data_IF_112561872391
#
_entry.id   IF_112561872391
#
_cell.length_a   1.000
_cell.length_b   1.000
_cell.length_c   1.000
_cell.angle_alpha   90.00
_cell.angle_beta   90.00
_cell.angle_gamma   90.00
#
_symmetry.space_group_name_H-M   'P 1'
#
loop_
_entity.id
_entity.type
_entity.pdbx_description
1 polymer ?
#
# COMPACT_ATOMS: atom_id res chain seq x y z
N UNK A 1 5.04 -5.36 -7.51
CA UNK A 1 4.17 -4.71 -8.41
C UNK A 1 3.29 -6.14 -7.52
N UNK A 2 1.94 -6.12 -7.59
CA UNK A 2 1.04 -7.13 -6.91
C UNK A 2 -0.20 -7.13 -7.98
N UNK A 3 -0.63 -6.09 -8.17
CA UNK A 3 -2.19 -5.94 -9.14
C UNK A 3 -2.00 -5.14 -9.92
N UNK A 4 -2.51 -4.93 -10.94
CA UNK A 4 -2.82 -3.91 -11.56
C UNK A 4 -4.23 -4.01 -12.27
N UNK A 5 -4.83 -2.96 -12.03
CA UNK A 5 -6.19 -2.40 -12.69
C UNK A 5 -6.22 -1.25 -13.82
N UNK A 6 -7.04 -1.99 -14.80
CA UNK A 6 -7.23 -1.09 -16.38
C UNK A 6 -9.00 -1.00 -16.57
N UNK A 7 -9.13 0.17 -16.78
CA UNK A 7 -10.46 0.49 -17.86
C UNK A 7 -10.12 1.05 -19.22
N UNK A 8 -11.14 -0.09 -19.70
CA UNK A 8 -11.80 0.40 -21.35
C UNK A 8 -12.09 1.95 -21.37
N UNK A 9 -12.32 2.97 -22.15
CA UNK A 9 -13.06 3.74 -22.59
C UNK A 9 -14.84 3.21 -22.14
N UNK A 10 -15.15 4.78 -21.99
CA UNK A 10 -16.70 4.45 -21.78
C UNK A 10 -17.49 4.40 -23.02
N UNK A 11 -18.46 3.55 -22.91
CA UNK A 11 -19.52 3.44 -24.68
C UNK A 11 -20.52 3.31 -23.86
N UNK A 12 -21.41 4.07 -24.65
CA UNK A 12 -22.96 4.26 -24.85
C UNK A 12 -23.46 2.82 -24.81
N UNK A 13 -24.40 2.17 -24.12
CA UNK A 13 -24.91 0.80 -23.97
C UNK A 13 -25.25 0.40 -25.30
N UNK A 14 -26.10 0.93 -25.86
CA UNK A 14 -26.99 1.06 -27.08
C UNK A 14 -25.68 0.85 -28.27
N UNK A 15 -24.82 1.29 -28.30
CA UNK A 15 -23.57 1.14 -29.55
C UNK A 15 -22.32 0.61 -29.02
N UNK A 16 -22.99 -0.54 -27.35
CA UNK A 16 -21.74 -1.79 -27.63
C UNK A 16 -21.63 -2.73 -28.51
N UNK A 17 -22.83 -3.68 -29.03
CA UNK A 17 -22.34 -3.69 -30.40
C UNK A 17 -21.40 -3.53 -31.85
N UNK A 18 -21.25 -2.20 -31.41
CA UNK A 18 -20.78 -1.86 -32.81
C UNK A 18 -19.48 -1.36 -32.16
N UNK A 19 -19.14 -1.44 -31.31
CA UNK A 19 -17.53 -0.61 -30.27
C UNK A 19 -16.66 -2.37 -30.81
N UNK A 20 -15.75 -1.52 -30.85
CA UNK A 20 -14.18 -2.78 -30.59
C UNK A 20 -14.33 -3.45 -29.35
N UNK A 21 -15.18 -3.15 -27.74
CA UNK A 21 -15.60 -3.74 -26.96
C UNK A 21 -16.40 -5.01 -26.97
N UNK A 22 -16.93 -5.02 -28.07
CA UNK A 22 -18.26 -6.17 -28.53
C UNK A 22 -17.73 -7.69 -28.05
N UNK A 23 -17.09 -7.94 -27.90
CA UNK A 23 -16.59 -8.94 -27.83
C UNK A 23 -15.74 -9.51 -25.93
N UNK A 24 -15.74 -8.49 -25.39
CA UNK A 24 -15.27 -8.54 -23.72
C UNK A 24 -16.41 -9.37 -23.13
N UNK A 25 -17.47 -8.94 -23.67
CA UNK A 25 -18.22 -10.26 -22.43
C UNK A 25 -18.71 -11.59 -22.69
N UNK A 26 -17.72 -11.94 -23.35
CA UNK A 26 -17.42 -13.48 -23.58
C UNK A 26 -16.19 -13.90 -23.02
N UNK A 27 -15.07 -13.06 -22.59
CA UNK A 27 -14.09 -13.08 -21.29
C UNK A 27 -14.68 -13.08 -20.38
N UNK A 28 -16.09 -12.95 -19.71
CA UNK A 28 -16.37 -12.69 -18.80
C UNK A 28 -16.49 -13.74 -17.74
N UNK A 29 -16.74 -14.98 -18.65
CA UNK A 29 -16.94 -16.70 -17.90
C UNK A 29 -15.96 -16.76 -17.27
N UNK A 30 -14.31 -16.31 -17.52
CA UNK A 30 -13.26 -16.09 -17.20
C UNK A 30 -13.28 -15.49 -15.41
N UNK A 31 -14.38 -15.13 -15.18
CA UNK A 31 -14.23 -13.99 -13.54
C UNK A 31 -14.05 -15.01 -12.24
N UNK A 32 -14.05 -16.13 -12.40
CA UNK A 32 -13.62 -16.99 -11.15
C UNK A 32 -12.05 -16.87 -10.40
N UNK A 33 -12.60 -16.43 -9.31
CA UNK A 33 -11.31 -16.12 -8.30
C UNK A 33 -9.83 -16.65 -8.30
N UNK A 34 -9.74 -17.82 -9.17
CA UNK A 34 -9.09 -18.69 -8.97
C UNK A 34 -8.07 -18.64 -10.81
N UNK A 35 -8.51 -17.09 -11.64
CA UNK A 35 -8.31 -16.73 -12.67
C UNK A 35 -7.09 -15.64 -12.13
N UNK A 36 -5.85 -15.29 -12.85
CA UNK A 36 -5.11 -14.13 -12.69
C UNK A 36 -5.17 -12.98 -13.53
N UNK A 37 -6.15 -13.57 -14.78
CA UNK A 37 -6.35 -12.18 -15.34
C UNK A 37 -8.28 -12.14 -15.26
N UNK A 38 -8.79 -11.43 -14.80
CA UNK A 38 -10.45 -11.12 -15.16
C UNK A 38 -10.56 -9.76 -15.49
N UNK A 39 -11.97 -9.28 -16.24
CA UNK A 39 -12.71 -8.92 -16.60
C UNK A 39 -14.50 -8.82 -16.20
N UNK A 40 -13.98 -7.38 -15.65
CA UNK A 40 -15.75 -7.12 -15.36
C UNK A 40 -16.39 -5.73 -16.15
N UNK A 41 -17.57 -5.67 -16.30
CA UNK A 41 -18.28 -4.44 -16.66
C UNK A 41 -18.89 -3.85 -15.26
N UNK A 42 -19.31 -2.38 -15.67
CA UNK A 42 -19.22 -1.36 -15.13
C UNK A 42 -20.60 -0.42 -15.71
N UNK A 43 -21.89 -0.54 -15.43
CA UNK A 43 -22.62 0.56 -16.18
C UNK A 43 -23.26 1.35 -14.98
N UNK A 44 -23.71 2.51 -15.86
CA UNK A 44 -24.27 3.51 -14.69
C UNK A 44 -24.97 4.54 -15.72
N UNK A 45 -25.64 5.28 -15.37
CA UNK A 45 -26.42 6.49 -15.64
C UNK A 45 -26.18 7.67 -15.57
N UNK A 46 -25.76 8.48 -16.70
CA UNK A 46 -25.29 9.65 -16.71
C UNK A 46 -26.11 10.83 -17.45
N UNK A 47 -26.85 11.66 -17.08
CA UNK A 47 -27.84 12.49 -17.97
C UNK A 47 -28.76 11.93 -18.58
N UNK A 48 -29.07 10.90 -18.17
CA UNK A 48 -30.11 9.80 -19.09
C UNK A 48 -29.37 8.84 -19.71
N UNK A 49 -28.02 9.25 -20.12
CA UNK A 49 -27.42 7.91 -20.93
C UNK A 49 -26.95 6.80 -20.14
N UNK A 50 -27.47 5.71 -20.58
CA UNK A 50 -27.04 4.15 -19.95
C UNK A 50 -25.56 4.35 -20.49
N UNK A 51 -24.09 4.47 -19.46
CA UNK A 51 -22.98 4.02 -20.52
C UNK A 51 -22.67 2.49 -19.43
N UNK A 52 -21.84 2.08 -20.12
CA UNK A 52 -20.33 0.87 -19.83
C UNK A 52 -19.53 1.38 -20.03
N UNK A 53 -18.03 0.55 -19.05
CA UNK A 53 -17.10 0.18 -19.39
C UNK A 53 -16.52 -0.91 -19.00
N UNK A 54 -15.74 -1.36 -19.19
CA UNK A 54 -14.83 -2.76 -18.76
C UNK A 54 -13.72 -2.69 -17.82
N UNK A 55 -12.91 -3.52 -16.70
CA UNK A 55 -12.65 -3.16 -16.21
C UNK A 55 -11.10 -4.63 -15.74
N UNK A 56 -10.35 -4.66 -16.65
CA UNK A 56 -9.21 -5.64 -16.78
C UNK A 56 -8.52 -5.54 -15.57
N UNK A 57 -8.30 -6.53 -14.45
CA UNK A 57 -7.98 -6.74 -13.10
C UNK A 57 -6.76 -8.00 -13.16
N UNK A 58 -5.54 -7.99 -13.20
CA UNK A 58 -4.45 -8.53 -13.25
C UNK A 58 -3.74 -8.85 -11.75
N UNK A 59 -3.92 -9.96 -11.20
CA UNK A 59 -2.94 -10.64 -10.28
C UNK A 59 -1.44 -11.06 -11.01
N UNK A 60 -0.74 -10.06 -10.38
CA UNK A 60 0.71 -10.39 -11.31
C UNK A 60 1.30 -11.91 -10.76
N UNK A 61 1.07 -11.45 -8.95
CA UNK A 61 1.78 -12.86 -8.70
C UNK A 61 1.32 -13.90 -8.97
N UNK A 62 -0.30 -14.18 -9.06
CA UNK A 62 -0.63 -15.62 -9.50
C UNK A 62 -0.34 -15.62 -10.82
N UNK A 63 -0.46 -14.63 -11.75
CA UNK A 63 0.06 -15.07 -13.11
C UNK A 63 1.21 -15.46 -13.47
N UNK A 64 2.33 -14.58 -12.80
CA UNK A 64 4.17 -15.54 -13.49
C UNK A 64 4.24 -16.25 -11.81
N UNK A 65 3.27 -16.53 -11.24
CA UNK A 65 3.76 -17.81 -9.91
C UNK A 65 4.91 -17.34 -9.48
N UNK A 66 5.46 -15.99 -9.04
CA UNK A 66 6.01 -15.52 -8.17
C UNK A 66 5.87 -15.06 -6.47
N UNK A 67 6.50 -14.69 -6.25
CA UNK A 67 6.77 -13.69 -5.06
C UNK A 67 6.41 -12.59 -4.75
N UNK A 68 7.06 -12.23 -5.95
CA UNK A 68 8.05 -10.36 -6.27
C UNK A 68 7.64 -10.44 -7.66
N UNK A 69 7.42 -9.30 -8.20
CA UNK A 69 7.31 -9.01 -9.51
C UNK A 69 8.28 -7.50 -9.70
N UNK A 70 9.27 -8.36 -10.19
CA UNK A 70 10.35 -7.25 -11.12
C UNK A 70 10.55 -6.50 -12.11
N UNK A 71 10.85 -5.62 -12.75
CA UNK A 71 10.69 -4.94 -13.67
C UNK A 71 10.81 -5.57 -14.98
N UNK A 72 11.71 -6.49 -15.17
CA UNK A 72 11.82 -7.66 -16.57
C UNK A 72 10.46 -8.26 -16.49
N UNK A 73 9.64 -8.77 -15.71
CA UNK A 73 8.70 -9.72 -15.04
C UNK A 73 7.49 -8.57 -16.28
N UNK A 74 7.21 -7.21 -16.62
CA UNK A 74 6.10 -6.92 -17.31
C UNK A 74 5.88 -6.96 -18.66
N UNK A 75 6.98 -7.45 -18.90
CA UNK A 75 6.95 -7.94 -20.85
C UNK A 75 6.32 -8.78 -20.42
N UNK A 76 6.38 -9.92 -19.78
CA UNK A 76 5.16 -10.85 -19.50
C UNK A 76 4.43 -10.83 -19.13
N UNK A 77 3.93 -9.98 -18.50
CA UNK A 77 2.40 -9.09 -17.61
C UNK A 77 2.05 -8.73 -19.53
N UNK A 78 2.52 -7.51 -20.11
CA UNK A 78 2.34 -7.33 -21.31
C UNK A 78 1.65 -8.59 -22.18
N UNK A 79 2.17 -9.51 -22.59
CA UNK A 79 2.43 -10.43 -23.23
C UNK A 79 1.26 -11.42 -22.95
N UNK A 80 0.94 -11.95 -21.60
CA UNK A 80 0.65 -12.62 -21.05
C UNK A 80 -1.49 -11.91 -20.97
N UNK A 81 -1.24 -10.51 -20.80
CA UNK A 81 -2.80 -9.70 -21.14
C UNK A 81 -3.20 -9.32 -22.67
N UNK A 82 -2.17 -9.33 -23.45
CA UNK A 82 -2.43 -9.37 -24.87
C UNK A 82 -2.94 -10.55 -25.64
N UNK A 83 -2.17 -11.76 -25.01
CA UNK A 83 -2.60 -13.05 -25.34
C UNK A 83 -4.08 -13.52 -24.76
N UNK A 84 -4.51 -12.52 -24.19
CA UNK A 84 -5.86 -12.94 -22.72
C UNK A 84 -6.88 -12.32 -23.73
N UNK A 85 -6.30 -11.09 -24.29
CA UNK A 85 -7.19 -9.64 -25.39
C UNK A 85 -7.55 -10.43 -26.18
N UNK A 86 -6.67 -10.79 -27.43
CA UNK A 86 -6.64 -11.78 -28.15
C UNK A 86 -8.04 -12.28 -28.85
N UNK A 87 -8.86 -12.56 -27.73
CA UNK A 87 -9.90 -13.47 -28.00
C UNK A 87 -11.20 -12.60 -28.70
N UNK A 88 -10.96 -11.27 -27.92
CA UNK A 88 -11.45 -9.98 -27.98
C UNK A 88 -11.19 -9.17 -29.54
N UNK A 89 -10.12 -9.36 -30.12
CA UNK A 89 -9.57 -8.78 -30.91
C UNK A 89 -9.00 -7.23 -30.35
N UNK A 90 -8.27 -7.31 -29.27
CA UNK A 90 -8.01 -5.91 -28.09
C UNK A 90 -6.75 -6.52 -27.70
N UNK A 91 -6.12 -5.20 -27.30
CA UNK A 91 -4.21 -5.89 -26.57
C UNK A 91 -4.42 -4.19 -25.26
N UNK A 92 -3.78 -4.80 -24.82
CA UNK A 92 -3.31 -3.99 -23.27
C UNK A 92 -3.55 -2.32 -23.38
N UNK A 93 -2.98 -2.03 -24.93
CA UNK A 93 -3.06 -0.54 -25.35
C UNK A 93 -4.65 -0.14 -24.99
N UNK A 94 -5.53 -0.93 -25.37
CA UNK A 94 -6.68 -0.30 -25.66
C UNK A 94 -7.36 -0.16 -24.30
N UNK A 95 -6.76 -0.20 -23.38
CA UNK A 95 -6.88 0.19 -21.71
C UNK A 95 -6.10 1.20 -21.58
N UNK A 96 -6.16 1.75 -20.21
CA UNK A 96 -5.61 2.87 -19.47
C UNK A 96 -5.87 1.94 -17.95
N UNK A 97 -4.36 2.27 -17.33
CA UNK A 97 -4.62 1.87 -15.45
C UNK A 97 -5.06 3.07 -14.99
N UNK A 98 -5.61 2.75 -14.07
CA UNK A 98 -6.58 3.09 -12.82
C UNK A 98 -6.18 2.72 -11.71
N UNK A 99 -5.37 1.39 -11.50
CA UNK A 99 -4.83 1.37 -10.16
C UNK A 99 -3.93 0.45 -10.15
N UNK A 100 -2.81 0.45 -9.52
CA UNK A 100 -1.31 -0.05 -9.38
C UNK A 100 -1.31 -0.56 -8.03
N UNK A 101 -1.12 -1.68 -7.20
CA UNK A 101 -0.79 -2.28 -5.99
C UNK A 101 0.44 -2.31 -5.72
N UNK A 102 1.45 -2.18 -5.03
CA UNK A 102 3.07 -2.49 -5.06
C UNK A 102 2.20 -3.26 -3.47
N UNK A 103 3.52 -4.57 -3.63
CA UNK A 103 3.11 -4.82 -1.83
C UNK A 103 4.79 -5.69 -2.00
N UNK A 104 4.88 -5.55 -0.51
CA UNK A 104 6.59 -6.22 0.13
C UNK A 104 5.95 -7.24 1.02
N UNK A 105 6.28 -8.14 1.39
CA UNK A 105 6.07 -9.20 1.85
C UNK A 105 7.51 -9.23 3.33
N UNK A 106 6.92 -9.21 4.11
CA UNK A 106 7.61 -9.27 5.65
C UNK A 106 7.60 -10.13 6.33
N UNK A 107 8.86 -11.27 6.62
CA UNK A 107 8.99 -12.14 7.65
C UNK A 107 9.05 -11.65 8.94
N UNK A 108 8.00 -12.69 9.73
CA UNK A 108 8.50 -12.24 11.36
C UNK A 108 8.87 -13.36 11.75
N UNK A 109 9.57 -13.32 13.17
CA UNK A 109 10.27 -14.84 13.89
C UNK A 109 9.28 -15.54 14.01
N UNK A 110 7.81 -15.24 14.88
CA UNK A 110 6.92 -15.81 14.90
C UNK A 110 5.53 -15.26 15.23
N UNK A 111 4.13 -15.64 15.27
CA UNK A 111 2.89 -15.35 15.63
C UNK A 111 3.18 -14.17 16.44
N UNK A 112 3.77 -14.44 17.49
CA UNK A 112 3.46 -13.97 18.74
C UNK A 112 4.01 -12.37 18.75
N UNK A 113 5.68 -11.87 18.49
CA UNK A 113 6.24 -10.81 18.08
C UNK A 113 5.08 -9.89 16.84
N UNK A 114 4.47 -10.79 16.04
CA UNK A 114 3.82 -9.99 14.97
C UNK A 114 2.33 -9.82 15.59
N UNK A 115 1.40 -10.37 16.07
CA UNK A 115 0.51 -9.98 17.27
C UNK A 115 1.00 -8.86 18.03
N UNK A 116 1.89 -8.92 18.44
CA UNK A 116 2.89 -7.54 19.37
C UNK A 116 2.84 -6.42 18.55
N UNK A 117 3.56 -6.59 17.30
CA UNK A 117 3.51 -5.39 16.33
C UNK A 117 2.29 -4.95 15.82
N UNK A 118 1.32 -5.69 15.75
CA UNK A 118 0.15 -4.60 15.27
C UNK A 118 -0.71 -4.49 16.56
N UNK A 119 -0.57 -5.04 17.48
CA UNK A 119 -0.98 -3.88 18.67
C UNK A 119 -0.10 -2.60 19.01
N UNK A 120 1.27 -2.54 18.97
CA UNK A 120 1.92 -1.35 19.27
C UNK A 120 1.29 -0.26 17.67
N UNK A 121 1.45 -0.69 16.78
CA UNK A 121 1.07 -0.31 15.54
C UNK A 121 -0.56 0.19 15.52
N UNK A 122 -1.84 -0.30 16.59
CA UNK A 122 -2.95 0.37 16.63
C UNK A 122 -2.94 1.27 16.99
N UNK A 123 -2.08 1.21 18.70
CA UNK A 123 -1.91 2.03 19.84
C UNK A 123 -1.43 3.21 19.38
N UNK A 124 -0.74 3.12 18.76
CA UNK A 124 0.46 4.13 18.32
C UNK A 124 0.27 5.14 16.92
N UNK A 125 -0.18 4.31 15.46
CA UNK A 125 -0.43 4.89 14.88
C UNK A 125 -1.83 5.32 14.00
N UNK A 126 -2.52 5.82 15.97
CA UNK A 126 -4.01 6.27 15.23
C UNK A 126 -3.99 7.74 14.23
N UNK A 127 -5.32 7.62 13.50
CA UNK A 127 -5.26 8.93 12.84
C UNK A 127 -4.64 9.73 12.10
N UNK A 128 -3.97 9.43 11.27
CA UNK A 128 -3.41 10.77 10.41
C UNK A 128 -4.57 11.49 9.46
N UNK A 129 -4.08 12.72 9.83
CA UNK A 129 -5.28 13.70 9.29
C UNK A 129 -5.84 13.84 8.00
N UNK A 130 -5.13 12.92 7.37
CA UNK A 130 -5.11 13.02 5.65
C UNK A 130 -5.81 11.77 5.44
N UNK A 131 -5.76 10.65 5.91
CA UNK A 131 -6.20 9.37 5.60
C UNK A 131 -7.35 8.88 6.65
N UNK A 132 -8.57 8.49 6.11
CA UNK A 132 -9.23 7.80 7.42
C UNK A 132 -8.59 6.59 7.59
N UNK A 133 -8.18 6.27 8.93
CA UNK A 133 -7.48 4.97 9.43
C UNK A 133 -8.63 4.05 10.19
N UNK A 134 -8.81 2.97 9.52
CA UNK A 134 -9.24 1.82 10.00
C UNK A 134 -8.17 0.92 10.95
N UNK A 135 -8.17 0.47 11.81
CA UNK A 135 -7.58 -0.86 12.46
C UNK A 135 -8.64 -1.82 12.70
N UNK A 136 -7.99 -2.79 12.26
CA UNK A 136 -8.64 -4.38 12.23
C UNK A 136 -7.81 -4.88 12.79
N UNK A 137 -7.99 -5.84 13.54
CA UNK A 137 -8.00 -6.49 14.93
C UNK A 137 -6.40 -7.08 14.22
N UNK A 138 -6.04 -7.61 12.83
CA UNK A 138 -5.03 -8.06 12.22
C UNK A 138 -4.04 -6.94 10.93
N UNK A 139 -4.62 -5.56 11.04
CA UNK A 139 -4.03 -5.10 10.31
C UNK A 139 -4.58 -3.57 10.80
N UNK A 140 -3.75 -2.42 9.50
CA UNK A 140 -3.91 -1.29 9.65
C UNK A 140 -4.02 -0.75 7.90
N UNK A 141 -5.22 -0.12 8.06
CA UNK A 141 -5.27 0.77 6.63
C UNK A 141 -5.19 1.99 6.66
N UNK A 142 -4.79 2.80 5.96
CA UNK A 142 -4.66 4.42 5.89
C UNK A 142 -5.12 4.69 4.48
N UNK A 143 -6.02 5.24 3.63
CA UNK A 143 -6.52 5.63 2.64
C UNK A 143 -7.23 7.12 2.47
N UNK A 144 -6.84 7.45 1.46
CA UNK A 144 -7.69 8.59 0.94
C UNK A 144 -7.35 8.72 -0.37
N UNK A 145 -8.89 9.60 -1.52
CA UNK A 145 -9.29 9.66 -2.81
C UNK A 145 -8.13 9.17 -3.82
N UNK A 146 -6.69 9.14 -3.24
CA UNK A 146 -5.70 8.94 -4.20
C UNK A 146 -4.82 7.72 -4.03
N UNK A 147 -4.45 7.26 -2.81
CA UNK A 147 -3.74 6.21 -2.36
C UNK A 147 -4.47 5.98 -1.05
N UNK A 148 -3.96 4.59 -0.92
CA UNK A 148 -4.41 3.59 0.39
C UNK A 148 -2.95 2.89 0.47
N UNK A 149 -2.52 3.04 1.84
CA UNK A 149 -1.59 2.06 2.42
C UNK A 149 -1.83 1.07 3.43
N UNK A 150 -1.97 -0.26 3.47
CA UNK A 150 -2.12 -1.32 4.20
C UNK A 150 -1.33 -2.04 4.49
N UNK A 151 -1.43 -2.27 5.89
CA UNK A 151 -0.25 -3.32 6.91
C UNK A 151 -1.39 -4.44 6.99
N UNK A 152 -0.91 -5.80 6.71
CA UNK A 152 -1.96 -7.07 7.62
C UNK A 152 -1.12 -8.03 7.85
N UNK A 153 -1.72 -9.22 8.25
CA UNK A 153 -1.50 -10.44 8.78
C UNK A 153 -1.78 -10.96 7.40
N UNK A 154 -1.14 -11.70 6.12
CA UNK A 154 -1.10 -12.52 5.33
C UNK A 154 -2.21 -13.75 5.70
N UNK A 155 -1.54 -14.44 6.47
CA UNK A 155 -2.02 -15.74 7.14
C UNK A 155 -3.65 -15.44 7.66
N UNK A 156 -4.08 -14.21 8.45
CA UNK A 156 -5.22 -14.32 8.90
C UNK A 156 -6.52 -13.77 7.95
N UNK A 157 -5.86 -12.88 6.74
CA UNK A 157 -6.36 -12.58 5.83
C UNK A 157 -6.97 -13.80 4.79
N UNK A 158 -6.03 -14.66 4.32
CA UNK A 158 -6.41 -16.17 3.69
C UNK A 158 -7.67 -16.93 4.51
N UNK A 159 -7.21 -17.45 5.78
CA UNK A 159 -7.98 -17.49 6.90
C UNK A 159 -9.90 -17.01 6.38
N UNK A 160 -9.34 -16.03 6.77
CA UNK A 160 -11.18 -14.52 6.65
C UNK A 160 -12.02 -15.45 5.16
N UNK A 161 -11.10 -14.79 4.28
CA UNK A 161 -11.11 -15.84 2.68
C UNK A 161 -11.70 -16.74 2.87
N UNK A 162 -11.46 -17.81 3.31
CA UNK A 162 -11.45 -19.62 3.54
C UNK A 162 -10.58 -19.91 2.21
N UNK A 163 -9.80 -19.15 2.14
CA UNK A 163 -8.43 -19.85 0.89
C UNK A 163 -7.16 -20.41 1.68
N UNK A 164 -6.28 -21.40 0.66
CA UNK A 164 -5.59 -22.48 1.33
C UNK A 164 -4.29 -20.76 1.56
N UNK A 165 -3.25 -21.50 3.22
CA UNK A 165 -2.42 -21.01 2.94
C UNK A 165 -1.26 -21.32 2.41
N UNK A 166 -0.64 -20.63 1.58
CA UNK A 166 0.75 -21.26 0.70
C UNK A 166 1.49 -20.99 1.53
N UNK A 167 3.10 -22.10 1.55
CA UNK A 167 4.10 -22.27 2.17
C UNK A 167 4.74 -20.55 2.30
N UNK A 168 5.14 -19.57 1.68
CA UNK A 168 5.40 -18.43 1.53
C UNK A 168 5.00 -17.39 2.28
N UNK A 169 3.44 -17.87 2.59
CA UNK A 169 2.94 -16.78 3.40
C UNK A 169 2.79 -17.13 4.60
N UNK A 170 3.07 -17.48 5.23
CA UNK A 170 3.13 -17.86 6.68
C UNK A 170 4.12 -16.88 7.61
N UNK A 171 3.52 -16.70 9.41
CA UNK A 171 4.32 -15.79 9.70
C UNK A 171 4.52 -14.19 8.81
N UNK A 172 4.03 -13.92 7.58
CA UNK A 172 4.04 -12.93 6.79
C UNK A 172 3.39 -11.79 7.20
N UNK A 173 3.75 -10.58 7.04
CA UNK A 173 3.26 -9.53 7.47
C UNK A 173 3.51 -8.70 5.70
N UNK A 174 1.59 -8.42 5.07
CA UNK A 174 2.03 -7.51 3.79
C UNK A 174 1.79 -6.23 4.25
N UNK A 175 2.70 -5.49 3.63
CA UNK A 175 2.51 -4.12 3.18
C UNK A 175 2.42 -3.94 1.93
N UNK A 176 1.16 -3.32 1.81
CA UNK A 176 0.05 -2.64 0.34
C UNK A 176 0.36 -1.51 -0.19
N UNK A 177 0.87 -0.61 -0.72
CA UNK A 177 0.69 0.57 -1.59
C UNK A 177 -0.43 0.77 -2.59
N UNK A 178 -1.77 1.41 -2.37
CA UNK A 178 -2.50 1.24 -4.06
C UNK A 178 -2.33 3.05 -4.22
N UNK A 179 -2.22 2.80 -5.48
CA UNK A 179 -2.11 3.84 -6.10
C UNK A 179 -3.41 3.73 -7.07
N UNK A 180 -3.98 4.94 -6.66
CA UNK A 180 -5.67 4.77 -6.90
C UNK A 180 -5.68 5.52 -8.53
N UNK A 181 -7.05 5.62 -9.24
CA UNK A 181 -6.97 6.36 -10.53
C UNK A 181 -6.50 7.60 -10.26
N UNK A 182 -7.60 8.69 -9.31
CA UNK A 182 -6.89 10.17 -8.89
C UNK A 182 -5.47 10.58 -9.20
N UNK A 183 -4.44 9.50 -8.14
CA UNK A 183 -3.07 9.64 -8.54
C UNK A 183 -2.56 9.66 -9.63
N UNK A 184 -2.90 8.29 -10.08
CA UNK A 184 -2.04 7.81 -11.52
C UNK A 184 -2.34 9.21 -12.66
N UNK A 185 -3.75 9.76 -12.21
CA UNK A 185 -3.70 10.83 -13.54
C UNK A 185 -3.25 11.99 -13.05
N UNK A 186 -2.97 12.23 -11.35
CA UNK A 186 -2.45 13.75 -11.45
C UNK A 186 -0.87 13.41 -11.84
N UNK A 187 -0.28 12.23 -11.45
CA UNK A 187 1.30 11.81 -11.48
C UNK A 187 1.51 12.05 -13.24
N UNK A 188 0.98 11.81 -14.07
CA UNK A 188 0.42 11.57 -15.36
C UNK A 188 0.44 12.91 -15.96
N UNK A 189 -0.30 13.89 -15.38
CA UNK A 189 -0.43 14.94 -15.75
C UNK A 189 0.67 15.84 -15.53
N UNK A 190 0.95 16.19 -14.29
CA UNK A 190 2.00 16.52 -13.94
C UNK A 190 3.39 16.26 -14.58
N UNK A 191 3.94 15.30 -15.02
CA UNK A 191 4.72 14.83 -16.07
C UNK A 191 4.43 15.74 -17.22
N UNK A 192 3.59 15.23 -18.23
CA UNK A 192 2.80 15.88 -19.12
C UNK A 192 3.15 17.36 -19.44
N UNK A 193 2.95 18.05 -18.27
CA UNK A 193 3.41 19.55 -18.02
C UNK A 193 4.72 20.16 -18.19
N UNK A 194 5.49 19.20 -17.41
CA UNK A 194 6.83 19.54 -17.22
C UNK A 194 7.25 19.06 -18.47
N UNK A 195 6.95 18.57 -19.78
CA UNK A 195 7.67 18.19 -20.98
C UNK A 195 6.54 18.92 -21.99
N UNK A 196 6.13 20.04 -21.37
CA UNK A 196 5.14 21.17 -22.11
C UNK A 196 4.46 20.90 -22.90
N UNK A 197 3.57 19.23 -23.01
CA UNK A 197 2.76 18.74 -23.44
C UNK A 197 1.44 19.00 -23.03
N UNK A 198 0.11 19.25 -23.77
CA UNK A 198 -1.17 19.01 -23.59
C UNK A 198 -2.04 17.83 -23.19
N UNK A 199 -1.99 17.59 -22.21
CA UNK A 199 -2.77 16.37 -21.74
C UNK A 199 -4.52 16.72 -22.07
N UNK A 200 -4.94 15.99 -23.08
CA UNK A 200 -6.49 15.85 -23.19
C UNK A 200 -6.23 14.28 -23.18
N UNK A 201 -7.38 13.72 -22.37
CA UNK A 201 -7.42 12.72 -21.47
C UNK A 201 -7.79 11.44 -22.01
N UNK A 202 -7.93 11.00 -23.42
CA UNK A 202 -7.99 9.87 -23.70
C UNK A 202 -6.35 9.81 -24.93
N UNK A 203 -6.06 8.36 -24.51
CA UNK A 203 -4.63 8.40 -25.04
C UNK A 203 -3.64 8.80 -24.38
N UNK A 204 -3.40 9.50 -23.41
CA UNK A 204 -2.35 10.19 -22.63
C UNK A 204 -1.29 8.69 -22.21
N UNK A 205 0.05 8.73 -23.10
CA UNK A 205 0.81 7.58 -23.12
C UNK A 205 1.29 7.32 -21.60
N UNK A 206 0.98 8.31 -20.52
CA UNK A 206 1.35 8.47 -19.21
C UNK A 206 0.05 7.36 -18.52
N UNK A 207 -0.78 6.77 -18.91
CA UNK A 207 -1.50 6.37 -18.25
C UNK A 207 -0.98 4.56 -19.10
N UNK A 208 -0.20 4.44 -19.38
CA UNK A 208 -0.12 2.99 -20.56
C UNK A 208 0.76 2.61 -19.08
N UNK A 209 0.86 0.81 -19.68
CA UNK A 209 1.96 0.08 -18.85
C UNK A 209 2.93 0.34 -18.42
N UNK A 210 3.72 0.56 -19.99
CA UNK A 210 5.00 1.05 -20.22
C UNK A 210 5.63 2.40 -19.61
N UNK A 211 4.77 3.06 -19.16
CA UNK A 211 5.39 4.60 -18.64
C UNK A 211 5.51 3.88 -16.86
N UNK A 212 4.62 3.47 -16.45
CA UNK A 212 4.82 3.12 -14.74
C UNK A 212 5.69 1.92 -15.11
N UNK A 213 6.30 1.69 -16.13
CA UNK A 213 7.80 0.46 -15.53
C UNK A 213 8.87 1.17 -15.79
N UNK A 214 9.08 2.36 -16.08
CA UNK A 214 10.11 2.98 -17.13
C UNK A 214 10.36 4.22 -14.82
N UNK A 215 9.32 4.13 -14.24
CA UNK A 215 8.97 5.52 -13.18
C UNK A 215 9.91 4.41 -11.82
N UNK A 216 10.80 4.74 -10.57
CA UNK A 216 11.04 4.11 -10.22
C UNK A 216 10.19 4.22 -8.81
N UNK A 217 9.75 3.65 -8.15
CA UNK A 217 8.67 2.98 -7.70
C UNK A 217 8.71 2.68 -6.22
N UNK A 218 9.86 2.30 -5.57
CA UNK A 218 10.84 2.26 -4.31
C UNK A 218 10.25 3.44 -3.58
N UNK A 219 10.35 4.83 -4.72
CA UNK A 219 11.15 5.69 -3.75
C UNK A 219 9.66 6.28 -2.93
N UNK A 220 8.49 5.91 -4.13
CA UNK A 220 6.97 5.97 -3.48
C UNK A 220 6.47 5.29 -2.68
N UNK A 221 7.14 4.37 -2.36
CA UNK A 221 6.31 3.19 -1.47
C UNK A 221 6.85 3.36 -0.42
N UNK A 222 8.63 3.90 -0.16
CA UNK A 222 9.01 4.60 1.05
C UNK A 222 8.46 5.78 1.64
N UNK A 223 8.51 6.61 0.80
CA UNK A 223 7.95 7.65 1.66
C UNK A 223 6.43 7.95 1.47
N UNK A 224 5.59 6.78 1.41
CA UNK A 224 4.06 6.49 1.72
C UNK A 224 4.62 5.87 3.36
N UNK A 225 5.53 5.03 3.20
CA UNK A 225 5.56 4.15 4.72
C UNK A 225 6.06 4.73 5.91
N UNK A 226 7.23 5.57 5.32
CA UNK A 226 7.75 6.59 6.04
C UNK A 226 7.01 7.93 6.82
N UNK A 227 5.87 8.47 5.92
CA UNK A 227 5.11 9.15 6.60
C UNK A 227 3.95 8.32 8.04
N UNK A 228 3.38 6.94 8.17
CA UNK A 228 2.73 6.49 8.64
C UNK A 228 3.64 5.78 10.12
N UNK A 229 5.26 5.11 9.54
CA UNK A 229 5.67 4.44 10.50
C UNK A 229 6.93 5.11 9.90
N UNK A 230 7.72 5.29 11.91
CA UNK A 230 9.18 6.09 11.69
C UNK A 230 10.00 5.33 11.53
N UNK A 231 11.17 4.96 10.91
CA UNK A 231 12.33 4.55 11.24
C UNK A 231 12.56 4.21 12.65
N UNK A 232 13.53 3.10 12.54
CA UNK A 232 14.14 2.72 14.00
C UNK A 232 13.44 1.54 14.21
N UNK A 233 14.00 0.46 15.28
CA UNK A 233 13.35 -0.82 15.87
C UNK A 233 12.76 -0.54 16.92
N UNK A 234 11.36 -1.14 17.11
CA UNK A 234 10.24 -1.22 18.03
C UNK A 234 10.85 -1.63 19.54
N UNK A 235 10.95 -1.03 20.58
CA UNK A 235 11.23 -1.11 22.08
C UNK A 235 9.86 -1.10 22.44
N UNK A 236 9.96 -1.74 23.66
CA UNK A 236 9.16 -1.25 25.22
C UNK A 236 9.70 0.17 25.79
N UNK A 237 9.02 0.57 26.24
CA UNK A 237 9.24 2.04 26.60
C UNK A 237 10.26 1.88 27.70
N UNK A 238 9.93 0.98 28.45
CA UNK A 238 11.35 0.70 30.00
C UNK A 238 12.60 0.79 29.17
N UNK A 239 12.66 -0.17 27.95
CA UNK A 239 14.11 -0.46 27.10
C UNK A 239 14.52 1.11 26.31
N UNK A 240 13.28 1.57 25.76
CA UNK A 240 13.75 2.75 24.89
C UNK A 240 14.05 4.04 25.94
N UNK A 241 13.77 3.90 27.29
CA UNK A 241 14.34 4.85 28.05
C UNK A 241 15.66 4.70 28.75
N UNK A 242 16.17 3.31 29.05
CA UNK A 242 17.27 3.10 28.96
C UNK A 242 18.21 3.43 27.96
N UNK A 243 18.13 3.23 26.75
CA UNK A 243 18.75 3.54 25.40
C UNK A 243 18.82 4.97 25.56
N UNK A 244 17.70 5.73 25.52
CA UNK A 244 18.23 7.48 26.07
C UNK A 244 18.98 7.45 27.10
N UNK A 245 19.11 6.81 27.89
CA UNK A 245 19.69 7.21 29.48
C UNK A 245 21.29 6.77 28.82
N UNK A 246 21.89 6.26 28.21
CA UNK A 246 23.27 5.57 27.97
C UNK A 246 23.48 6.90 26.32
N UNK A 247 22.60 7.60 26.05
CA UNK A 247 22.87 8.25 24.62
C UNK A 247 23.50 9.36 25.49
N UNK A 248 24.32 10.20 24.25
CA UNK A 248 25.32 11.32 24.49
C UNK A 248 24.13 13.31 24.77
N UNK A 249 22.74 12.65 24.44
CA UNK A 249 22.29 13.66 24.63
C UNK A 249 21.84 14.18 25.87
N UNK A 250 21.60 15.93 25.56
CA UNK A 250 21.72 17.19 27.22
C UNK A 250 20.55 16.24 28.24
N UNK A 251 20.79 16.15 29.69
CA UNK A 251 19.45 15.74 30.13
C UNK A 251 18.10 16.54 30.37
N UNK A 252 17.93 17.85 29.50
CA UNK A 252 16.99 18.17 29.37
C UNK A 252 16.58 17.95 27.88
N UNK A 253 17.00 17.54 27.03
CA UNK A 253 16.60 16.54 25.38
C UNK A 253 16.48 14.96 25.93
N UNK A 254 16.56 14.80 26.74
CA UNK A 254 16.09 13.24 27.27
C UNK A 254 15.08 13.40 27.88
N UNK A 255 14.51 14.31 28.92
CA UNK A 255 13.67 14.19 29.72
C UNK A 255 12.66 13.97 28.60
N UNK A 256 12.77 15.39 27.43
CA UNK A 256 11.74 15.72 26.49
C UNK A 256 11.45 14.55 25.68
N UNK A 257 12.55 13.93 25.49
CA UNK A 257 12.12 12.52 24.61
C UNK A 257 11.54 11.32 25.18
N UNK A 258 11.73 11.17 25.90
CA UNK A 258 11.16 9.88 26.94
C UNK A 258 9.42 10.38 27.14
N UNK A 259 9.51 12.11 27.26
CA UNK A 259 8.23 12.58 27.30
C UNK A 259 7.58 12.28 26.32
N UNK A 260 7.68 12.18 24.83
CA UNK A 260 6.99 12.59 23.86
C UNK A 260 6.88 10.72 23.29
N UNK A 261 7.90 9.87 23.76
CA UNK A 261 7.94 8.58 23.87
C UNK A 261 6.46 7.94 24.74
N UNK A 262 5.81 8.44 26.19
CA UNK A 262 5.12 8.11 26.81
C UNK A 262 4.07 8.85 26.24
N UNK A 263 3.67 10.34 25.33
CA UNK A 263 2.38 10.66 24.79
C UNK A 263 1.78 9.64 23.55
N UNK A 264 3.35 9.36 23.04
CA UNK A 264 2.72 8.19 21.78
C UNK A 264 2.14 7.02 22.53
N UNK A 265 2.66 6.73 23.33
CA UNK A 265 2.46 5.38 23.75
C UNK A 265 0.49 5.22 24.36
N UNK A 266 0.84 6.56 25.52
CA UNK A 266 -0.89 6.66 25.82
C UNK A 266 -1.70 6.99 24.74
N UNK A 267 -1.24 7.90 23.55
CA UNK A 267 -2.44 8.98 23.19
C UNK A 267 -2.25 8.67 21.56
N UNK A 268 -1.43 7.84 20.72
CA UNK A 268 -0.84 8.19 19.40
C UNK A 268 0.13 9.28 19.51
N UNK A 269 0.34 9.05 17.88
CA UNK A 269 1.05 10.32 17.28
C UNK A 269 0.65 11.56 16.83
N UNK A 270 -0.77 11.19 16.60
CA UNK A 270 -1.85 12.47 16.74
C UNK A 270 -1.97 13.43 17.30
N UNK A 271 -1.94 12.94 19.14
CA UNK A 271 -1.95 14.17 19.98
C UNK A 271 -1.05 14.35 20.07
N UNK A 272 0.57 13.53 20.25
CA UNK A 272 1.68 14.35 20.22
C UNK A 272 1.88 15.41 19.20
N UNK A 273 1.16 15.35 17.75
CA UNK A 273 1.25 16.12 16.81
C UNK A 273 0.65 17.77 17.43
N UNK A 274 -0.51 17.51 17.83
CA UNK A 274 -1.76 18.68 18.66
C UNK A 274 -0.51 19.53 19.72
N UNK A 275 0.09 18.16 20.38
CA UNK A 275 0.94 19.33 21.32
C UNK A 275 2.66 20.08 21.19
N UNK A 276 2.50 19.77 20.57
CA UNK A 276 4.21 20.02 19.82
C UNK A 276 3.90 20.65 18.30
N UNK A 277 4.97 21.48 17.90
CA UNK A 277 5.14 22.06 16.96
C UNK A 277 5.82 21.32 15.90
N UNK A 278 5.20 20.78 14.60
CA UNK A 278 5.40 19.75 13.31
C UNK A 278 7.23 19.74 13.42
N UNK A 279 7.92 20.43 13.81
CA UNK A 279 9.29 20.99 13.43
C UNK A 279 10.04 20.29 14.65
N UNK A 280 9.31 20.49 15.98
CA UNK A 280 9.52 19.77 16.92
C UNK A 280 9.64 18.28 16.72
N UNK A 281 8.73 18.16 16.17
CA UNK A 281 8.19 16.65 16.36
C UNK A 281 9.06 15.58 15.40
N UNK A 282 9.32 16.48 14.40
CA UNK A 282 10.49 15.87 13.16
C UNK A 282 11.64 15.86 13.79
N UNK A 283 11.81 16.62 14.25
CA UNK A 283 13.13 16.50 15.49
C UNK A 283 13.32 15.10 16.15
N UNK A 284 12.43 15.03 17.69
CA UNK A 284 12.93 14.08 18.21
C UNK A 284 12.29 12.66 17.80
N UNK A 285 11.62 12.57 16.42
CA UNK A 285 11.33 11.16 15.52
C UNK A 285 13.15 11.08 15.04
N UNK A 286 13.60 12.10 14.25
CA UNK A 286 15.07 11.99 14.10
C UNK A 286 16.00 11.80 14.84
N UNK A 287 16.01 12.39 16.27
CA UNK A 287 16.82 12.05 17.19
C UNK A 287 16.52 10.84 17.26
N UNK A 288 15.83 10.19 17.84
CA UNK A 288 15.24 8.75 17.75
C UNK A 288 15.53 7.54 17.51
N UNK A 289 15.07 8.01 15.53
CA UNK A 289 15.23 7.17 14.80
C UNK A 289 16.86 6.97 14.38
N UNK A 290 17.43 8.44 13.77
CA UNK A 290 19.07 7.78 13.21
C UNK A 290 19.99 7.79 14.05
N UNK A 291 19.63 8.63 15.48
CA UNK A 291 20.98 8.68 16.97
C UNK A 291 21.10 7.09 17.75
N UNK A 292 19.62 6.78 18.05
CA UNK A 292 19.44 5.38 18.76
C UNK A 292 18.55 4.15 17.94
N UNK A 293 18.40 3.98 16.97
CA UNK A 293 17.78 3.37 16.43
C UNK A 293 16.13 3.06 16.70
N UNK A 294 15.76 4.13 17.27
CA UNK A 294 14.80 3.51 18.01
C UNK A 294 13.49 4.26 17.29
N UNK A 295 12.20 3.69 16.82
CA UNK A 295 11.10 3.82 16.51
C UNK A 295 10.42 4.46 17.75
N UNK A 296 9.34 5.62 16.87
CA UNK A 296 8.98 6.44 18.31
C UNK A 296 7.37 5.70 18.90
N UNK A 297 7.04 4.51 18.10
CA UNK A 297 5.96 3.81 18.09
C UNK A 297 6.80 2.71 19.23
N UNK A 298 6.31 2.50 20.98
CA UNK A 298 6.83 1.46 21.74
C UNK A 298 5.87 0.65 21.77
N UNK A 299 6.80 -0.66 22.16
CA UNK A 299 5.77 -1.79 22.86
C UNK A 299 5.06 -1.65 23.67
N UNK A 300 3.53 -2.19 24.19
CA UNK A 300 2.51 -1.68 25.26
C UNK A 300 3.01 -2.31 26.27
N UNK A 301 3.87 -1.48 27.53
CA UNK A 301 4.49 -2.44 28.48
C UNK A 301 3.29 -3.46 29.07
N UNK A 302 2.03 -3.83 28.97
CA UNK A 302 1.17 -4.73 29.38
C UNK A 302 2.03 -5.88 28.25
N UNK A 303 1.74 -5.97 27.30
CA UNK A 303 2.19 -7.20 26.25
C UNK A 303 3.41 -7.32 26.43
N UNK A 304 4.71 -6.26 26.43
CA UNK A 304 6.46 -6.73 26.88
C UNK A 304 6.10 -7.52 28.28
N UNK A 305 5.67 -7.09 29.27
CA UNK A 305 5.59 -7.81 30.57
C UNK A 305 5.10 -9.33 30.60
N UNK A 306 3.90 -9.11 29.74
CA UNK A 306 2.99 -10.60 29.82
C UNK A 306 3.63 -11.85 28.76
N UNK A 307 4.47 -11.25 28.11
CA UNK A 307 5.19 -11.95 26.80
C UNK A 307 6.58 -12.07 27.05
N UNK A 308 7.51 -11.07 27.51
CA UNK A 308 9.07 -11.08 27.94
C UNK A 308 9.89 -10.80 26.55
N UNK A 309 8.19 -10.16 25.81
CA UNK A 309 9.28 -9.42 24.63
C UNK A 309 9.90 -7.58 24.13
N UNK A 310 10.61 -7.49 24.88
CA UNK A 310 10.57 -6.10 24.96
C UNK A 310 11.25 -5.31 23.68
N UNK A 311 11.35 -5.92 22.79
CA UNK A 311 12.20 -5.71 21.18
C UNK A 311 11.71 -6.54 19.92
N UNK A 312 11.16 -5.75 19.33
CA UNK A 312 11.20 -6.24 17.79
C UNK A 312 12.11 -5.06 16.99
N UNK A 313 12.60 -5.91 15.50
CA UNK A 313 13.12 -5.27 14.70
C UNK A 313 12.79 -5.41 14.04
N UNK A 314 12.48 -3.48 13.38
CA UNK A 314 11.20 -3.05 12.58
C UNK A 314 11.46 -3.72 11.34
N UNK A 315 10.74 -4.52 10.87
CA UNK A 315 10.38 -5.18 9.77
C UNK A 315 10.79 -4.65 8.05
N UNK A 316 9.66 -3.40 8.45
CA UNK A 316 9.13 -2.21 7.28
C UNK A 316 10.39 -1.66 6.48
N UNK A 317 11.75 -1.88 7.34
CA UNK A 317 13.14 -1.34 6.31
C UNK A 317 14.40 -1.94 6.01
N UNK A 318 14.04 -3.24 6.05
CA UNK A 318 15.35 -4.30 6.33
C UNK A 318 14.46 -4.89 5.45
#
# INVERSE_FOLDING_TARGET
MHTLTFNSEMIVINQLKHSRYSDLPKLWRANQSSFPIRVYSHSFSKYGTKLIYFTLHVDCLMLLKKINVEDKDILLIKDACNDFLKQAALTIDDFHIVRIDYCTNKRMANKQERDILFQTLHQCATQCNYLSGMSYDHGVYWHNRSRALQIYDKEVERKEKSESIRSYESDVIRVELQLKSRYIKDAANKLAKSLGRKTKNIGNPYRSLDFWVSVSREKEYLEALEKHIPHGDFYSLERANEIIDLSNNTKSMKKKLKTFLLIIQTNGLDIAAKEHRRNTINKYISILSTEMNICPFTIPESLSRSTGIDFIANPFYK
#
